data_IF_883705152878
#
_entry.id   IF_883705152878
#
_cell.length_a   1.000
_cell.length_b   1.000
_cell.length_c   1.000
_cell.angle_alpha   90.00
_cell.angle_beta   90.00
_cell.angle_gamma   90.00
#
_symmetry.space_group_name_H-M   'P 1'
#
loop_
_entity.id
_entity.type
_entity.pdbx_description
1 polymer ?
#
# COMPACT_ATOMS: atom_id res chain seq x y z
N UNK A 1 6.30 13.11 -1.47
CA UNK A 1 6.16 14.18 -3.13
C UNK A 1 4.47 14.18 -3.91
N UNK A 2 3.46 14.02 -2.83
CA UNK A 2 2.29 14.15 -3.97
C UNK A 2 1.73 15.62 -3.74
N UNK A 3 1.16 16.23 -4.65
CA UNK A 3 0.75 17.49 -5.09
C UNK A 3 0.15 17.98 -3.91
N UNK A 4 -1.21 17.87 -3.36
CA UNK A 4 -1.40 18.22 -2.27
C UNK A 4 -1.00 18.63 -0.82
N UNK A 5 0.13 18.17 -0.94
CA UNK A 5 1.06 18.37 0.36
C UNK A 5 2.42 19.16 -0.25
N UNK A 6 2.29 19.56 -1.08
CA UNK A 6 3.38 20.86 -1.52
C UNK A 6 4.61 19.97 -2.65
N UNK A 7 4.14 18.71 -3.38
CA UNK A 7 5.47 18.17 -3.73
C UNK A 7 5.04 18.51 -5.35
N UNK A 8 6.81 18.63 -6.15
CA UNK A 8 6.28 19.48 -7.03
C UNK A 8 6.74 18.10 -8.21
N UNK A 9 7.38 17.03 -8.16
CA UNK A 9 7.62 16.10 -8.65
C UNK A 9 7.02 15.43 -9.70
N UNK A 10 5.53 14.73 -8.83
CA UNK A 10 4.92 13.87 -9.09
C UNK A 10 3.94 14.48 -9.85
N UNK A 11 2.62 13.74 -10.46
CA UNK A 11 1.76 13.79 -11.15
C UNK A 11 0.48 13.24 -10.88
N UNK A 12 -0.57 13.73 -9.95
CA UNK A 12 -1.38 12.43 -9.57
C UNK A 12 -2.67 12.73 -9.49
N UNK A 13 -2.81 12.78 -10.90
CA UNK A 13 -4.65 13.69 -11.37
C UNK A 13 -5.67 12.88 -10.77
N UNK A 14 -6.09 11.17 -10.00
CA UNK A 14 -6.96 10.48 -9.71
C UNK A 14 -6.89 11.09 -8.06
N UNK A 15 -5.48 10.82 -7.51
CA UNK A 15 -5.63 10.86 -5.87
C UNK A 15 -5.78 12.45 -6.03
N UNK A 16 -5.15 13.76 -6.70
CA UNK A 16 -5.78 14.83 -6.25
C UNK A 16 -7.52 15.17 -6.69
N UNK A 17 -7.75 14.20 -7.43
CA UNK A 17 -9.55 14.63 -7.50
C UNK A 17 -9.93 13.73 -6.69
N UNK A 18 -9.78 12.80 -5.92
CA UNK A 18 -10.14 12.54 -4.75
C UNK A 18 -9.96 13.15 -3.80
N UNK A 19 -8.77 13.81 -3.55
CA UNK A 19 -8.57 14.80 -2.32
C UNK A 19 -9.25 15.86 -2.13
N UNK A 20 -9.99 16.33 -3.43
CA UNK A 20 -10.67 17.53 -3.65
C UNK A 20 -12.30 17.15 -3.16
N UNK A 21 -12.50 15.90 -3.05
CA UNK A 21 -13.54 15.51 -3.06
C UNK A 21 -14.12 14.59 -1.49
N UNK A 22 -12.82 14.21 -0.71
CA UNK A 22 -12.54 13.91 0.08
C UNK A 22 -12.53 14.96 1.05
N UNK A 23 -11.84 14.49 2.50
CA UNK A 23 -10.82 14.48 3.66
C UNK A 23 -9.81 14.28 3.40
N UNK A 24 -9.14 15.18 3.83
CA UNK A 24 -7.49 15.61 3.58
C UNK A 24 -6.84 15.52 4.92
N UNK A 25 -6.13 14.67 5.67
CA UNK A 25 -5.25 14.96 6.87
C UNK A 25 -3.95 15.23 6.54
N UNK A 26 -3.48 16.66 6.89
CA UNK A 26 -2.03 17.68 6.83
C UNK A 26 -1.35 16.28 7.96
N UNK A 27 -1.70 15.82 9.15
CA UNK A 27 -0.59 15.11 10.28
C UNK A 27 -1.60 13.82 10.21
N UNK A 28 -0.74 12.52 9.58
CA UNK A 28 -1.17 11.45 9.85
C UNK A 28 0.37 10.54 10.15
N UNK A 29 0.05 10.00 11.22
CA UNK A 29 1.22 9.26 11.78
C UNK A 29 1.13 7.76 12.17
N UNK A 30 2.25 6.90 11.59
CA UNK A 30 2.12 5.42 12.11
C UNK A 30 3.00 5.19 13.02
N UNK A 31 2.73 4.03 13.84
CA UNK A 31 4.17 3.86 14.99
C UNK A 31 5.66 3.26 14.69
N UNK A 32 5.24 2.51 13.15
CA UNK A 32 6.53 2.12 12.95
C UNK A 32 6.29 2.29 11.38
N UNK A 33 7.48 2.73 10.97
CA UNK A 33 7.84 2.93 9.47
C UNK A 33 8.45 2.07 8.83
N UNK A 34 7.99 0.52 9.27
CA UNK A 34 8.32 -0.67 8.67
C UNK A 34 7.33 -0.82 7.78
N UNK A 35 7.29 -2.08 7.02
CA UNK A 35 6.56 -2.67 6.25
C UNK A 35 5.30 -3.47 6.98
N UNK A 36 5.92 -4.38 7.60
CA UNK A 36 4.92 -5.64 8.22
C UNK A 36 4.57 -5.51 8.99
N UNK A 37 5.29 -4.44 10.49
CA UNK A 37 4.48 -3.81 11.69
C UNK A 37 3.66 -2.66 11.06
N UNK A 38 3.77 -1.77 9.93
CA UNK A 38 2.71 -1.00 9.65
C UNK A 38 1.20 -1.75 9.24
N UNK A 39 1.58 -2.53 8.56
CA UNK A 39 0.27 -3.26 8.14
C UNK A 39 -0.49 -4.20 8.54
N UNK A 40 0.14 -4.42 9.83
CA UNK A 40 0.18 -5.34 11.16
C UNK A 40 -1.17 -4.48 12.10
N UNK A 41 -0.39 -2.74 12.11
CA UNK A 41 -1.01 -1.88 13.19
C UNK A 41 -2.56 -1.71 12.16
N UNK A 42 -2.06 -1.38 10.70
CA UNK A 42 -3.04 -0.57 10.32
C UNK A 42 -4.38 -2.10 9.79
N UNK A 43 -3.95 -2.78 9.84
CA UNK A 43 -5.20 -4.13 9.75
C UNK A 43 -5.98 -4.69 11.30
N UNK A 44 -4.91 -4.65 12.02
CA UNK A 44 -5.77 -4.81 13.32
C UNK A 44 -6.15 -3.72 14.31
N UNK A 45 -6.08 -2.45 13.74
CA UNK A 45 -6.26 -1.25 14.76
C UNK A 45 -5.54 -1.06 16.13
N UNK A 46 -4.26 -2.16 16.21
CA UNK A 46 -3.57 -1.96 17.42
C UNK A 46 -2.22 -1.82 16.99
N UNK A 47 -1.46 -1.00 17.87
CA UNK A 47 -0.10 -0.48 18.15
C UNK A 47 0.91 -1.76 18.18
N UNK A 48 1.83 -2.25 17.46
CA UNK A 48 3.03 -2.84 17.28
C UNK A 48 2.82 -3.79 18.55
N UNK A 49 3.42 -3.02 19.59
CA UNK A 49 3.37 -3.69 20.73
C UNK A 49 2.22 -4.55 21.27
N UNK A 50 0.93 -4.31 21.14
CA UNK A 50 -0.07 -4.81 21.96
C UNK A 50 -0.60 -5.86 20.89
N UNK A 51 -0.35 -5.97 19.20
CA UNK A 51 -0.63 -7.10 18.48
C UNK A 51 1.02 -8.03 18.70
N UNK A 52 2.21 -7.96 18.45
CA UNK A 52 2.75 -8.59 18.48
C UNK A 52 3.84 -8.30 17.42
N UNK A 53 3.73 -7.61 16.38
CA UNK A 53 4.34 -7.51 15.09
C UNK A 53 4.99 -6.21 15.32
N UNK A 54 6.45 -6.54 15.75
CA UNK A 54 7.01 -4.99 16.15
C UNK A 54 8.58 -4.83 15.05
N UNK A 55 8.36 -5.80 14.20
CA UNK A 55 9.44 -5.63 13.09
C UNK A 55 9.23 -6.25 12.06
N UNK A 56 9.91 -6.33 10.62
CA UNK A 56 9.93 -7.37 9.85
C UNK A 56 10.07 -8.77 9.94
N UNK A 57 9.22 -9.31 9.41
CA UNK A 57 8.88 -10.89 9.25
C UNK A 57 8.83 -11.82 10.88
N UNK A 58 8.34 -10.71 11.86
CA UNK A 58 7.64 -10.96 12.82
C UNK A 58 5.99 -11.62 12.74
N UNK A 59 5.28 -11.95 13.51
CA UNK A 59 4.02 -12.23 13.44
C UNK A 59 2.63 -11.59 14.80
N UNK A 60 2.10 -11.63 14.00
CA UNK A 60 0.92 -11.10 15.17
C UNK A 60 0.77 -12.37 16.05
N UNK A 61 0.11 -11.63 17.01
CA UNK A 61 -0.57 -12.69 18.39
C UNK A 61 -1.40 -13.51 17.93
N UNK A 62 -1.91 -14.73 18.23
CA UNK A 62 -2.60 -15.46 17.33
C UNK A 62 -4.29 -15.02 18.25
N UNK A 63 -4.27 -14.27 19.10
CA UNK A 63 -5.43 -13.54 19.76
C UNK A 63 -6.14 -11.95 19.30
N UNK A 64 -5.27 -11.89 18.37
CA UNK A 64 -5.26 -10.35 17.82
C UNK A 64 -6.58 -10.62 16.66
N UNK A 65 -7.49 -9.59 16.77
CA UNK A 65 -8.63 -9.42 16.03
C UNK A 65 -8.26 -8.52 14.79
N UNK A 66 -8.32 -8.57 13.66
CA UNK A 66 -8.23 -7.96 12.10
C UNK A 66 -9.24 -7.20 11.64
N UNK A 67 -9.21 -6.45 10.72
CA UNK A 67 -10.24 -5.96 9.98
C UNK A 67 -10.73 -7.08 9.10
N UNK A 68 -10.22 -8.12 8.37
CA UNK A 68 -10.80 -9.07 7.66
C UNK A 68 -12.12 -9.63 8.75
N UNK A 69 -11.67 -10.19 9.41
CA UNK A 69 -12.29 -11.02 10.78
C UNK A 69 -13.81 -10.25 10.87
N UNK A 70 -13.40 -8.70 11.55
CA UNK A 70 -14.17 -7.67 11.76
C UNK A 70 -15.52 -7.78 11.16
N UNK A 71 -15.03 -7.21 9.71
CA UNK A 71 -15.54 -7.11 8.26
C UNK A 71 -16.68 -8.07 8.03
N UNK A 72 -16.01 -9.76 8.13
CA UNK A 72 -16.24 -10.90 7.62
C UNK A 72 -17.45 -11.16 8.54
N UNK A 73 -17.71 -11.10 9.57
CA UNK A 73 -18.75 -11.20 10.80
C UNK A 73 -19.85 -10.13 10.36
N UNK A 74 -19.49 -8.80 9.81
CA UNK A 74 -20.74 -8.12 9.13
C UNK A 74 -20.80 -8.25 8.10
N UNK A 75 -20.83 -9.17 7.60
CA UNK A 75 -21.50 -10.18 5.74
C UNK A 75 -20.35 -9.48 4.97
N UNK A 76 -19.54 -8.81 4.86
CA UNK A 76 -18.37 -9.06 4.02
C UNK A 76 -17.48 -9.53 3.25
N UNK A 77 -17.34 -9.47 1.87
CA UNK A 77 -16.28 -10.18 1.37
C UNK A 77 -14.94 -9.56 1.77
N UNK A 78 -13.82 -9.44 2.24
CA UNK A 78 -12.68 -9.08 2.54
C UNK A 78 -11.73 -10.09 1.75
N UNK A 79 -11.17 -8.83 -0.01
CA UNK A 79 -9.77 -8.78 -0.64
C UNK A 79 -8.32 -8.39 -0.15
N UNK A 80 -7.71 -9.26 -0.85
CA UNK A 80 -6.99 -8.11 -1.10
C UNK A 80 -5.63 -8.76 -2.49
N UNK A 81 -5.44 -7.90 -3.17
CA UNK A 81 -4.69 -7.93 -4.38
C UNK A 81 -3.42 -7.11 -4.08
N UNK A 82 -2.21 -8.29 -4.95
CA UNK A 82 -0.96 -7.35 -4.51
C UNK A 82 -0.33 -7.72 -2.99
N UNK A 83 0.71 -7.12 -2.33
CA UNK A 83 1.20 -7.09 -1.00
C UNK A 83 0.23 -7.52 0.09
N UNK A 84 0.64 -8.64 0.97
CA UNK A 84 -0.12 -8.66 2.21
C UNK A 84 0.84 -8.55 3.10
N UNK A 85 1.81 -9.03 3.52
CA UNK A 85 3.27 -9.27 4.40
C UNK A 85 2.57 -8.94 5.39
N UNK A 86 1.88 -9.67 6.38
CA UNK A 86 1.00 -9.94 7.55
C UNK A 86 0.76 -11.42 7.88
N UNK A 87 1.24 -11.95 8.46
CA UNK A 87 0.86 -13.05 9.75
C UNK A 87 0.61 -12.96 11.04
N UNK A 88 -0.12 -14.69 11.59
CA UNK A 88 -0.43 -15.35 10.78
C UNK A 88 -1.76 -14.75 9.80
N UNK A 89 -2.22 -15.91 8.77
CA UNK A 89 -3.01 -15.91 7.48
C UNK A 89 -4.26 -16.28 8.62
N UNK A 90 -4.48 -16.94 9.93
CA UNK A 90 -5.57 -17.12 10.71
C UNK A 90 -6.00 -16.07 11.59
N UNK A 91 -5.01 -15.07 11.46
CA UNK A 91 -5.55 -13.48 12.66
C UNK A 91 -5.52 -12.55 11.19
N UNK A 92 -5.09 -13.06 9.66
CA UNK A 92 -5.65 -12.16 8.87
C UNK A 92 -6.01 -12.96 7.57
N UNK A 93 -7.19 -13.31 7.44
CA UNK A 93 -7.82 -14.31 6.73
C UNK A 93 -8.58 -13.27 5.45
N UNK A 94 -7.42 -12.91 4.65
CA UNK A 94 -7.97 -12.02 3.18
C UNK A 94 -8.32 -12.98 2.36
N UNK A 95 -8.86 -12.71 1.31
CA UNK A 95 -9.35 -13.26 0.13
C UNK A 95 -8.05 -12.93 -0.73
N UNK A 96 -7.33 -13.55 -1.52
CA UNK A 96 -6.38 -13.04 -2.42
C UNK A 96 -6.72 -12.88 -3.62
N UNK A 97 -6.31 -11.72 -4.40
CA UNK A 97 -6.95 -11.51 -5.55
C UNK A 97 -6.19 -11.40 -6.46
N UNK A 98 -5.88 -11.62 -7.69
CA UNK A 98 -5.24 -12.34 -8.45
C UNK A 98 -4.91 -11.26 -9.40
N UNK A 99 -3.67 -11.05 -10.28
CA UNK A 99 -3.61 -9.58 -11.39
C UNK A 99 -2.17 -8.80 -10.39
N UNK A 100 -2.09 -9.01 -9.18
CA UNK A 100 -0.87 -8.13 -9.11
C UNK A 100 0.02 -9.00 -8.66
N UNK A 101 2.16 -8.68 -8.28
CA UNK A 101 2.50 -9.67 -8.25
C UNK A 101 3.04 -8.90 -6.31
N UNK A 102 2.79 -9.94 -5.04
CA UNK A 102 3.15 -9.21 -4.19
C UNK A 102 4.01 -9.03 -3.99
N UNK A 103 5.19 -9.94 -4.72
CA UNK A 103 6.70 -9.99 -4.41
C UNK A 103 7.43 -8.30 -4.33
N UNK A 104 7.54 -7.48 -3.50
CA UNK A 104 7.97 -6.12 -3.62
C UNK A 104 9.71 -6.07 -3.95
N UNK A 105 9.92 -7.06 -4.04
CA UNK A 105 11.66 -6.96 -4.26
C UNK A 105 12.00 -8.14 -5.66
N UNK A 106 11.27 -8.20 -6.28
CA UNK A 106 11.37 -8.18 -7.66
C UNK A 106 10.89 -7.33 -8.66
N UNK A 107 11.68 -7.07 -9.90
CA UNK A 107 11.64 -6.15 -10.88
C UNK A 107 10.01 -6.59 -11.65
N UNK A 108 9.23 -5.63 -11.24
CA UNK A 108 7.73 -5.55 -11.60
C UNK A 108 8.31 -5.51 -13.35
N UNK A 109 8.11 -6.71 -14.44
CA UNK A 109 8.22 -6.82 -15.39
C UNK A 109 7.14 -6.87 -16.33
N UNK A 110 6.06 -6.95 -15.33
CA UNK A 110 4.42 -7.02 -16.12
C UNK A 110 3.64 -5.88 -15.87
N UNK A 111 2.70 -5.37 -16.49
CA UNK A 111 1.55 -4.61 -16.13
C UNK A 111 0.79 -5.27 -15.35
N UNK A 112 0.25 -4.16 -14.38
CA UNK A 112 -0.44 -4.70 -13.58
C UNK A 112 -1.93 -5.49 -14.44
N UNK A 113 -2.70 -6.95 -14.09
CA UNK A 113 -4.27 -7.23 -14.54
C UNK A 113 -4.87 -6.74 -13.60
N UNK A 114 -6.17 -5.65 -13.82
CA UNK A 114 -6.96 -5.42 -13.22
C UNK A 114 -8.20 -6.74 -13.42
N UNK A 115 -8.10 -7.66 -13.93
CA UNK A 115 -9.29 -8.23 -14.73
C UNK A 115 -9.51 -9.17 -12.41
N UNK A 116 -8.84 -9.51 -11.85
CA UNK A 116 -9.20 -10.29 -10.73
C UNK A 116 -9.76 -9.11 -9.74
N UNK A 117 -9.16 -8.09 -9.96
CA UNK A 117 -9.89 -7.09 -8.90
C UNK A 117 -11.36 -6.66 -8.95
N UNK A 118 -11.46 -6.50 -11.07
CA UNK A 118 -13.13 -6.29 -11.12
C UNK A 118 -13.97 -7.25 -10.87
N UNK A 119 -13.14 -8.90 -10.89
CA UNK A 119 -13.76 -10.00 -10.76
C UNK A 119 -14.35 -9.90 -9.57
N UNK A 120 -13.57 -9.79 -8.53
CA UNK A 120 -14.09 -9.62 -7.01
C UNK A 120 -15.20 -8.75 -6.76
N UNK A 121 -14.91 -7.45 -7.21
CA UNK A 121 -15.85 -6.58 -6.96
C UNK A 121 -17.08 -6.68 -7.33
N UNK A 122 -17.31 -7.15 -8.60
CA UNK A 122 -18.89 -7.90 -9.06
C UNK A 122 -19.39 -9.10 -8.76
N UNK A 123 -18.26 -10.33 -8.39
CA UNK A 123 -19.03 -11.48 -7.68
C UNK A 123 -19.62 -11.04 -6.48
N UNK A 124 -20.87 -11.52 -6.64
CA UNK A 124 -21.90 -11.79 -5.70
C UNK A 124 -22.81 -10.42 -5.87
N UNK A 125 -23.49 -10.43 -4.77
CA UNK A 125 -24.29 -9.30 -3.70
C UNK A 125 -24.24 -8.73 -2.64
N UNK A 126 -23.33 -9.42 -2.06
CA UNK A 126 -22.34 -8.67 -0.65
C UNK A 126 -21.63 -7.77 -0.84
N UNK A 127 -21.77 -6.86 0.28
CA UNK A 127 -21.05 -5.88 0.33
C UNK A 127 -19.54 -6.54 0.59
N UNK A 128 -18.23 -5.57 0.06
CA UNK A 128 -17.19 -5.68 0.24
C UNK A 128 -16.36 -4.62 0.19
N UNK A 129 -14.82 -5.21 1.22
CA UNK A 129 -14.20 -4.45 1.28
C UNK A 129 -12.76 -4.98 0.33
N UNK A 130 -11.98 -4.08 -0.31
CA UNK A 130 -11.20 -4.60 -0.98
C UNK A 130 -9.47 -3.88 -1.41
N UNK A 131 -8.46 -4.67 -0.75
CA UNK A 131 -7.75 -3.84 -0.35
C UNK A 131 -6.37 -3.88 -1.30
N UNK A 132 -5.75 -3.22 -2.38
CA UNK A 132 -5.39 -3.39 -3.84
C UNK A 132 -4.07 -2.19 -3.16
N UNK A 133 -2.91 -3.09 -2.90
CA UNK A 133 -1.78 -2.93 -2.70
C UNK A 133 -0.55 -3.17 -3.34
N UNK A 134 -0.46 -2.06 -4.66
CA UNK A 134 0.97 -2.62 -5.62
C UNK A 134 2.24 -2.65 -4.39
N UNK A 135 3.14 -2.61 -5.32
CA UNK A 135 4.43 -3.25 -4.92
C UNK A 135 5.30 -1.61 -5.50
N UNK A 136 4.90 -0.66 -6.08
CA UNK A 136 5.53 0.88 -6.39
C UNK A 136 4.76 1.52 -5.21
N UNK A 137 5.64 2.08 -4.60
CA UNK A 137 7.08 2.72 -4.88
C UNK A 137 8.06 2.21 -4.05
N UNK A 138 8.47 0.81 -3.58
CA UNK A 138 9.05 -0.36 -3.75
C UNK A 138 10.66 -0.02 -4.04
N UNK A 139 11.34 -0.45 -3.12
CA UNK A 139 12.73 -0.56 -4.27
C UNK A 139 12.43 -2.08 -4.62
N UNK A 140 12.83 -2.28 -5.71
CA UNK A 140 13.95 -1.54 -6.52
C UNK A 140 13.11 -0.39 -7.50
N UNK A 141 13.65 1.17 -7.45
CA UNK A 141 12.70 1.53 -8.65
C UNK A 141 12.96 1.51 -10.04
N UNK A 142 12.83 0.55 -10.14
CA UNK A 142 13.19 0.25 -12.00
C UNK A 142 12.12 0.48 -13.18
N UNK A 143 10.99 1.24 -12.97
CA UNK A 143 9.86 1.22 -13.31
C UNK A 143 9.93 3.20 -13.54
N UNK A 144 10.08 3.88 -14.38
CA UNK A 144 9.62 5.24 -14.92
C UNK A 144 9.83 5.54 -16.08
N UNK A 145 9.10 6.54 -16.17
CA UNK A 145 8.81 7.29 -17.89
C UNK A 145 9.64 8.47 -17.74
N UNK A 146 10.82 8.07 -18.24
CA UNK A 146 11.97 9.68 -18.72
C UNK A 146 11.34 10.34 -19.73
N UNK A 147 10.41 10.31 -20.24
CA UNK A 147 10.03 11.17 -21.08
C UNK A 147 9.05 12.43 -20.36
N UNK A 148 8.28 11.91 -19.22
CA UNK A 148 7.75 12.47 -18.51
C UNK A 148 8.37 13.35 -17.05
N UNK A 149 9.48 12.13 -16.72
CA UNK A 149 9.81 13.12 -15.22
C UNK A 149 11.49 12.76 -15.88
N UNK A 150 11.57 14.13 -16.48
CA UNK A 150 13.29 14.59 -16.37
C UNK A 150 14.39 14.67 -15.06
N UNK A 151 15.30 13.84 -15.20
CA UNK A 151 16.37 14.17 -14.20
C UNK A 151 16.77 15.57 -13.89
N UNK A 152 17.04 16.26 -15.07
CA UNK A 152 17.26 17.54 -15.05
C UNK A 152 16.35 18.62 -14.05
N UNK A 153 14.80 18.43 -14.10
CA UNK A 153 14.09 18.80 -14.11
C UNK A 153 12.76 18.74 -12.56
N UNK A 154 13.61 17.53 -11.60
CA UNK A 154 13.11 17.16 -10.81
C UNK A 154 13.74 18.02 -9.46
N UNK A 155 13.16 18.27 -8.22
CA UNK A 155 13.39 18.86 -7.37
C UNK A 155 14.05 18.14 -6.02
N UNK A 156 15.11 18.12 -5.98
CA UNK A 156 15.54 16.90 -4.88
C UNK A 156 15.50 17.43 -3.24
N UNK A 157 14.94 16.60 -2.58
CA UNK A 157 14.93 16.92 -1.20
C UNK A 157 16.07 17.69 -0.30
N UNK A 158 15.66 18.48 0.31
CA UNK A 158 16.78 19.26 0.92
C UNK A 158 17.83 18.49 1.72
N UNK A 159 18.09 16.95 1.82
CA UNK A 159 18.48 16.25 2.55
C UNK A 159 19.59 15.52 1.35
N UNK A 160 19.61 16.06 0.14
CA UNK A 160 20.06 15.07 -0.92
C UNK A 160 20.86 15.60 -1.49
N UNK A 161 22.11 15.66 -1.39
CA UNK A 161 23.36 16.54 -2.27
C UNK A 161 22.56 16.34 -3.74
N UNK A 162 22.38 17.24 -4.50
CA UNK A 162 22.72 18.25 -6.13
C UNK A 162 23.90 17.18 -7.14
N UNK A 163 23.98 15.92 -6.91
CA UNK A 163 24.55 15.55 -8.19
C UNK A 163 24.21 14.42 -9.49
N UNK A 164 24.99 14.70 -10.43
CA UNK A 164 24.24 13.65 -11.86
C UNK A 164 23.80 12.34 -11.15
N UNK A 165 24.69 11.63 -10.05
CA UNK A 165 24.23 10.04 -9.71
C UNK A 165 22.56 10.15 -8.64
N UNK A 166 22.57 11.12 -8.25
CA UNK A 166 21.75 11.49 -7.69
C UNK A 166 20.40 11.87 -8.09
N UNK A 167 20.33 12.50 -9.37
CA UNK A 167 18.92 12.81 -10.43
C UNK A 167 18.91 11.49 -11.33
N UNK A 168 19.94 10.64 -11.30
CA UNK A 168 19.43 9.12 -12.31
C UNK A 168 18.86 8.24 -11.35
#
# INVERSE_FOLDING_TARGET
DLPLYGGQNAKTPNIDALAAQGLTFNKAYLCSAMCQPCRAELFSGQYPMNNGCAWNHSASRPNVKSMPQHLGKLGYRVGIAGKIHVKPESVFPFQKVTGFDPNCVRNPTKAHDVSGVRQFMSDGTDPFCLVVAWVETHVPWVLGDASQYSPKKIKLPPNIADTKRTRE
#
